data_IF_479407592393
#
_entry.id   IF_479407592393
#
_cell.length_a   1.000
_cell.length_b   1.000
_cell.length_c   1.000
_cell.angle_alpha   90.00
_cell.angle_beta   90.00
_cell.angle_gamma   90.00
#
_symmetry.space_group_name_H-M   'P 1'
#
loop_
_entity.id
_entity.type
_entity.pdbx_description
1 polymer ?
#
# COMPACT_ATOMS: atom_id res chain seq x y z
N UNK A 1 -3.28 57.53 48.04
CA UNK A 1 -3.09 56.44 48.26
C UNK A 1 -3.48 55.51 46.57
N UNK A 2 -3.57 56.14 45.53
CA UNK A 2 -3.76 55.76 44.16
C UNK A 2 -2.87 55.20 43.20
N UNK A 3 -1.57 54.94 43.44
CA UNK A 3 -1.17 54.55 42.55
C UNK A 3 -0.49 53.28 42.84
N UNK A 4 -0.95 52.16 43.60
CA UNK A 4 -0.98 51.33 44.06
C UNK A 4 -1.61 50.13 43.37
N UNK A 5 -3.00 50.92 43.42
CA UNK A 5 -3.81 50.25 42.86
C UNK A 5 -3.75 50.13 41.12
N UNK A 6 -3.22 50.86 40.84
CA UNK A 6 -2.78 50.84 38.83
C UNK A 6 -1.66 50.05 38.95
N UNK A 7 -0.75 49.84 39.36
CA UNK A 7 0.27 48.97 39.47
C UNK A 7 -0.02 47.27 39.43
N UNK A 8 -1.16 47.47 40.57
CA UNK A 8 -1.36 45.89 40.78
C UNK A 8 -2.54 45.50 39.39
N UNK A 9 -3.38 46.34 39.02
CA UNK A 9 -3.89 45.96 37.43
C UNK A 9 -3.19 45.66 36.56
N UNK A 10 -1.98 46.16 36.44
CA UNK A 10 -1.50 46.33 35.52
C UNK A 10 -0.12 44.53 34.92
N UNK A 11 0.00 44.24 36.47
CA UNK A 11 1.26 42.99 36.85
C UNK A 11 -0.60 41.72 36.45
N UNK A 12 -1.59 42.40 37.15
CA UNK A 12 -2.76 41.08 36.88
C UNK A 12 -3.01 40.94 35.55
N UNK A 13 -3.13 42.03 34.57
CA UNK A 13 -3.43 42.06 32.93
C UNK A 13 -2.07 41.25 32.34
N UNK A 14 -0.89 41.82 32.83
CA UNK A 14 0.37 40.96 32.13
C UNK A 14 0.13 39.14 32.06
N UNK A 15 -0.14 38.60 33.66
CA UNK A 15 -0.35 37.60 33.97
C UNK A 15 -1.13 36.65 33.22
N UNK A 16 -2.60 37.50 32.76
CA UNK A 16 -3.73 36.97 32.10
C UNK A 16 -3.12 36.91 30.64
N UNK A 17 -2.27 37.61 30.25
CA UNK A 17 -1.76 37.90 28.78
C UNK A 17 -0.75 36.70 28.43
N UNK A 18 0.41 36.19 29.50
CA UNK A 18 1.06 35.58 29.79
C UNK A 18 0.36 34.36 29.31
N UNK A 19 -0.18 33.99 30.20
CA UNK A 19 -1.37 32.85 30.53
C UNK A 19 -2.08 32.16 29.14
N UNK A 20 -2.75 33.89 28.76
CA UNK A 20 -3.31 33.29 27.39
C UNK A 20 -2.23 33.16 26.43
N UNK A 21 -1.32 33.40 26.13
CA UNK A 21 -0.14 33.20 24.99
C UNK A 21 0.33 31.61 25.16
N UNK A 22 0.50 31.15 26.44
CA UNK A 22 0.58 29.79 26.78
C UNK A 22 -0.17 29.40 26.59
N UNK A 23 -1.17 29.69 26.56
CA UNK A 23 -2.47 28.33 26.50
C UNK A 23 -2.68 27.96 24.95
N UNK A 24 -2.51 29.56 24.01
CA UNK A 24 -2.81 29.24 22.85
C UNK A 24 -1.51 28.30 21.79
N UNK A 25 -0.11 28.54 22.32
CA UNK A 25 0.66 28.14 21.94
C UNK A 25 0.84 26.47 22.19
N UNK A 26 -0.01 25.91 23.74
CA UNK A 26 -0.54 24.68 23.72
C UNK A 26 -1.25 24.04 23.00
N UNK A 27 -2.81 24.64 22.39
CA UNK A 27 -3.33 24.26 21.93
C UNK A 27 -3.05 24.19 20.19
N UNK A 28 -1.91 25.00 19.96
CA UNK A 28 -1.55 24.93 18.73
C UNK A 28 -0.73 23.86 18.60
N UNK A 29 0.30 23.47 19.66
CA UNK A 29 1.49 22.19 19.60
C UNK A 29 0.45 21.20 19.64
N UNK A 30 -0.72 20.64 20.16
CA UNK A 30 -1.73 20.22 20.37
C UNK A 30 -2.39 19.69 19.01
N UNK A 31 -2.55 20.98 18.49
CA UNK A 31 -3.59 20.28 16.89
C UNK A 31 -2.81 19.93 16.01
N UNK A 32 -1.03 20.79 16.05
CA UNK A 32 -0.37 20.01 15.01
C UNK A 32 0.63 18.41 15.28
N UNK A 33 0.11 18.15 16.44
CA UNK A 33 0.18 16.72 16.66
C UNK A 33 -0.48 15.98 16.44
N UNK A 34 -2.17 16.17 16.50
CA UNK A 34 -3.07 15.56 16.12
C UNK A 34 -3.17 15.49 14.38
N UNK A 35 -3.08 16.40 13.87
CA UNK A 35 -3.13 16.85 12.81
C UNK A 35 -1.94 15.78 12.18
N UNK A 36 -0.58 15.66 12.25
CA UNK A 36 -0.14 14.52 11.90
C UNK A 36 0.17 13.02 12.59
N UNK A 37 -0.78 12.74 13.14
CA UNK A 37 -1.95 11.54 13.54
C UNK A 37 -2.54 11.27 12.73
N UNK A 38 -3.66 12.23 12.09
CA UNK A 38 -4.41 11.85 11.06
C UNK A 38 -3.98 11.45 9.85
N UNK A 39 -2.53 12.31 9.31
CA UNK A 39 -1.80 12.05 8.12
C UNK A 39 -1.36 10.80 8.16
N UNK A 40 -0.90 10.15 8.95
CA UNK A 40 0.16 9.01 9.60
C UNK A 40 -0.83 8.03 9.50
N UNK A 41 -1.77 7.82 9.71
CA UNK A 41 -3.21 6.97 9.70
C UNK A 41 -3.64 7.14 8.41
N UNK A 42 -3.50 7.52 7.43
CA UNK A 42 -4.13 7.66 5.91
C UNK A 42 -3.32 7.25 5.13
N UNK A 43 -1.88 7.71 5.48
CA UNK A 43 -0.81 7.43 4.82
C UNK A 43 -0.65 5.30 5.32
N UNK A 44 -0.72 5.13 6.18
CA UNK A 44 -1.10 4.07 6.78
C UNK A 44 -1.89 3.02 5.70
N UNK A 45 -3.17 4.10 5.85
CA UNK A 45 -4.20 2.75 5.03
C UNK A 45 -4.38 3.05 3.52
N UNK A 46 -3.84 4.09 2.91
CA UNK A 46 -3.05 3.72 1.79
C UNK A 46 -2.11 2.62 1.39
N UNK A 47 -1.41 2.88 2.13
CA UNK A 47 0.33 1.71 1.84
C UNK A 47 -0.85 0.42 2.11
N UNK A 48 -1.38 0.12 3.23
CA UNK A 48 -1.95 -0.70 3.13
C UNK A 48 -2.78 -1.57 2.12
N UNK A 49 -3.24 -0.44 1.76
CA UNK A 49 -4.49 -0.92 0.37
C UNK A 49 -3.58 -1.43 -0.34
N UNK A 50 -2.33 -0.81 -0.91
CA UNK A 50 -1.53 -0.70 -1.93
C UNK A 50 -0.48 -2.35 -1.71
N UNK A 51 -0.59 -2.72 -0.80
CA UNK A 51 0.07 -4.00 -0.20
C UNK A 51 -1.13 -5.08 -0.69
N UNK A 52 -2.17 -5.40 0.11
CA UNK A 52 -3.67 -5.78 -0.57
C UNK A 52 -3.86 -5.93 -1.97
N UNK A 53 -3.34 -4.56 -2.66
CA UNK A 53 -3.86 -5.11 -4.15
C UNK A 53 -2.70 -5.71 -5.00
N UNK A 54 -1.66 -5.89 -4.44
CA UNK A 54 -0.38 -6.54 -4.98
C UNK A 54 -0.42 -8.07 -4.39
N UNK A 55 -0.83 -8.43 -3.46
CA UNK A 55 -0.87 -9.57 -2.97
C UNK A 55 -2.31 -10.37 -3.96
N UNK A 56 -3.22 -9.45 -4.04
CA UNK A 56 -4.54 -10.33 -5.04
C UNK A 56 -3.99 -10.28 -6.14
N UNK A 57 -3.09 -9.68 -6.86
CA UNK A 57 -2.43 -9.89 -8.13
C UNK A 57 -1.81 -11.03 -8.11
N UNK A 58 -0.85 -11.45 -7.54
CA UNK A 58 -0.30 -13.06 -7.01
C UNK A 58 -1.51 -13.77 -7.59
N UNK A 59 -1.97 -13.52 -5.97
CA UNK A 59 -3.33 -14.75 -6.39
C UNK A 59 -4.24 -14.91 -7.80
N UNK A 60 -4.40 -14.18 -8.57
CA UNK A 60 -4.59 -13.59 -9.72
C UNK A 60 -4.08 -14.18 -10.69
N UNK A 61 -2.86 -13.91 -10.88
CA UNK A 61 -1.48 -14.29 -12.11
C UNK A 61 -1.61 -15.95 -11.61
N UNK A 62 -1.88 -16.78 -10.32
CA UNK A 62 -2.15 -17.76 -10.03
C UNK A 62 -3.26 -19.01 -11.03
N UNK A 63 -4.12 -17.92 -10.84
CA UNK A 63 -5.68 -18.20 -10.95
C UNK A 63 -5.87 -18.32 -12.38
N UNK A 64 -4.88 -17.23 -13.18
CA UNK A 64 -4.91 -16.61 -14.80
C UNK A 64 -4.34 -18.17 -15.30
N UNK A 65 -2.82 -18.81 -14.52
CA UNK A 65 -2.37 -20.01 -14.90
C UNK A 65 -2.62 -20.93 -14.86
N UNK A 66 -3.76 -21.22 -13.89
CA UNK A 66 -4.75 -22.29 -13.74
C UNK A 66 -6.00 -22.88 -14.61
N UNK A 67 -6.54 -21.58 -15.04
CA UNK A 67 -7.61 -21.89 -15.66
C UNK A 67 -6.69 -21.74 -17.60
N UNK A 68 -5.18 -21.50 -17.11
CA UNK A 68 -4.78 -21.47 -18.60
C UNK A 68 -4.04 -23.18 -19.16
N UNK A 69 -4.60 -24.04 -18.05
CA UNK A 69 -3.86 -25.22 -18.28
C UNK A 69 -5.04 -26.10 -19.82
N UNK A 70 -4.78 -25.80 -20.90
CA UNK A 70 -4.80 -25.95 -21.82
C UNK A 70 -3.20 -26.67 -22.36
N UNK A 71 -2.95 -27.66 -22.83
CA UNK A 71 -1.46 -28.23 -23.33
C UNK A 71 -0.12 -27.52 -23.33
N UNK A 72 -0.67 -26.07 -23.50
CA UNK A 72 0.60 -25.22 -23.85
C UNK A 72 1.36 -24.60 -22.55
N UNK A 73 1.90 -25.37 -21.99
CA UNK A 73 2.42 -24.57 -20.69
C UNK A 73 3.89 -23.95 -21.25
N UNK A 74 4.16 -22.80 -20.64
CA UNK A 74 5.57 -21.61 -20.37
C UNK A 74 5.05 -21.14 -22.09
N UNK A 75 3.53 -20.85 -22.24
CA UNK A 75 3.49 -19.29 -22.73
C UNK A 75 3.35 -18.37 -21.87
N UNK A 76 3.57 -16.91 -22.28
CA UNK A 76 3.98 -15.94 -21.34
C UNK A 76 2.50 -15.25 -21.67
N UNK A 77 1.83 -14.51 -20.80
CA UNK A 77 0.60 -13.85 -20.38
C UNK A 77 1.23 -12.13 -20.40
N UNK A 78 1.13 -11.58 -20.95
CA UNK A 78 1.38 -10.47 -20.71
C UNK A 78 0.29 -9.23 -20.72
N UNK A 79 0.76 -8.48 -19.70
CA UNK A 79 -0.66 -7.11 -19.40
C UNK A 79 -1.28 -7.35 -19.23
N UNK A 80 -1.84 -8.06 -18.25
CA UNK A 80 -3.26 -8.75 -17.53
C UNK A 80 -4.17 -7.76 -16.42
N UNK A 81 -4.52 -7.10 -16.20
CA UNK A 81 -5.30 -6.05 -15.31
C UNK A 81 -6.57 -6.85 -15.23
N UNK A 82 -6.64 -6.15 -14.30
CA UNK A 82 -7.99 -6.62 -13.56
C UNK A 82 -8.45 -5.35 -12.21
N UNK A 83 -9.18 -5.24 -11.87
CA UNK A 83 -9.98 -3.87 -11.02
C UNK A 83 -10.47 -4.37 -9.93
N UNK A 84 -9.53 -3.66 -8.96
CA UNK A 84 -10.10 -4.03 -7.51
C UNK A 84 -11.21 -3.20 -7.08
N UNK A 85 -12.38 -3.10 -6.61
CA UNK A 85 -13.32 -1.72 -6.31
C UNK A 85 -13.03 -1.86 -4.70
N UNK A 86 -12.72 -0.97 -4.51
CA UNK A 86 -12.65 -0.39 -2.85
C UNK A 86 -13.77 0.77 -2.55
N UNK A 87 -13.93 1.10 -1.36
CA UNK A 87 -14.71 2.07 -0.82
C UNK A 87 -14.40 3.53 -1.25
N UNK A 88 -12.78 3.54 -1.10
CA UNK A 88 -12.79 4.62 -1.65
C UNK A 88 -11.93 5.34 -2.75
N UNK A 89 -12.47 4.20 -3.95
CA UNK A 89 -11.85 4.34 -5.27
C UNK A 89 -12.14 3.10 -5.89
N UNK A 90 -11.18 2.87 -7.31
CA UNK A 90 -10.75 1.27 -8.14
C UNK A 90 -9.33 1.69 -7.32
N UNK A 91 -8.54 0.33 -7.73
CA UNK A 91 -7.54 0.49 -8.03
C UNK A 91 -7.09 -0.71 -9.13
N UNK A 92 -6.86 -0.57 -10.39
CA UNK A 92 -6.42 -1.24 -11.26
C UNK A 92 -5.03 -2.05 -11.05
N UNK A 93 -4.66 -3.22 -11.10
CA UNK A 93 -3.92 -3.92 -10.88
C UNK A 93 -3.07 -4.67 -12.37
N UNK A 94 -1.65 -4.52 -12.56
CA UNK A 94 -1.48 -5.10 -14.19
C UNK A 94 -0.77 -6.16 -13.87
N UNK A 95 -0.81 -7.37 -14.60
CA UNK A 95 0.18 -8.80 -14.17
C UNK A 95 0.74 -8.55 -15.51
N UNK A 96 1.97 -8.84 -15.31
CA UNK A 96 2.71 -9.86 -16.47
C UNK A 96 3.28 -11.04 -16.34
N UNK A 97 3.43 -11.71 -17.25
CA UNK A 97 3.43 -13.29 -16.42
C UNK A 97 4.61 -13.36 -17.67
N UNK A 98 5.73 -14.01 -17.74
CA UNK A 98 6.52 -14.31 -18.41
C UNK A 98 7.29 -15.34 -18.04
N UNK A 99 7.85 -16.57 -18.96
CA UNK A 99 7.64 -17.94 -18.47
C UNK A 99 9.37 -18.09 -18.29
N UNK A 100 9.97 -18.75 -17.47
CA UNK A 100 11.08 -18.71 -16.54
C UNK A 100 12.12 -19.26 -17.46
N UNK A 101 13.33 -19.09 -17.50
CA UNK A 101 14.55 -19.46 -18.07
C UNK A 101 14.47 -21.40 -17.64
N UNK A 102 14.21 -21.86 -18.83
CA UNK A 102 14.17 -23.42 -18.60
C UNK A 102 12.64 -24.26 -18.25
N UNK A 103 11.73 -22.92 -19.09
CA UNK A 103 10.20 -23.34 -18.60
C UNK A 103 10.01 -24.94 -19.32
N UNK A 104 9.30 -25.91 -18.44
CA UNK A 104 9.07 -27.15 -19.33
C UNK A 104 7.66 -27.16 -19.34
N UNK A 105 7.07 -27.43 -20.68
CA UNK A 105 5.14 -28.03 -20.37
C UNK A 105 5.07 -28.53 -19.52
N UNK A 106 6.05 -29.99 -19.07
CA UNK A 106 5.37 -30.66 -17.75
C UNK A 106 5.94 -30.31 -16.48
N UNK A 107 6.39 -29.29 -16.29
CA UNK A 107 6.72 -28.41 -15.17
C UNK A 107 6.99 -27.12 -15.03
N UNK A 108 5.77 -26.15 -15.46
CA UNK A 108 5.67 -24.73 -16.11
C UNK A 108 6.20 -23.94 -14.66
N UNK A 109 6.74 -23.03 -15.26
CA UNK A 109 7.67 -21.59 -14.32
C UNK A 109 7.49 -20.41 -14.81
N UNK A 110 7.11 -19.81 -14.22
CA UNK A 110 6.89 -18.55 -14.58
C UNK A 110 7.39 -17.03 -13.62
N UNK A 111 7.80 -16.07 -14.27
CA UNK A 111 8.44 -14.58 -13.34
C UNK A 111 6.78 -14.03 -13.55
N UNK A 112 6.73 -13.60 -12.43
CA UNK A 112 5.27 -12.88 -12.49
C UNK A 112 5.24 -11.65 -11.55
N UNK A 113 4.81 -10.29 -12.44
CA UNK A 113 5.18 -9.11 -12.04
C UNK A 113 4.13 -8.55 -12.17
N UNK A 114 3.63 -8.16 -10.76
CA UNK A 114 2.10 -6.91 -10.04
C UNK A 114 2.54 -5.75 -10.16
N UNK A 115 1.89 -5.06 -10.77
CA UNK A 115 2.36 -3.51 -10.30
C UNK A 115 1.08 -2.74 -10.74
N UNK A 116 1.12 -1.85 -9.57
CA UNK A 116 -0.22 -0.70 -9.31
C UNK A 116 0.07 0.51 -10.10
N UNK A 117 -1.20 1.15 -10.26
CA UNK A 117 -1.04 2.86 -10.99
C UNK A 117 0.03 3.32 -10.22
N UNK A 118 0.74 4.69 -11.18
CA UNK A 118 1.88 5.32 -10.27
C UNK A 118 1.11 6.87 -9.18
N UNK A 119 -0.32 6.42 -9.31
CA UNK A 119 -0.79 7.61 -8.77
C UNK A 119 -1.28 7.00 -7.15
N UNK A 120 -0.85 5.64 -7.24
CA UNK A 120 -1.50 4.86 -6.18
C UNK A 120 -0.12 4.22 -5.57
N UNK A 121 0.86 3.61 -6.21
CA UNK A 121 1.92 3.41 -5.48
C UNK A 121 3.07 2.83 -6.21
N UNK A 122 4.22 3.48 -6.33
CA UNK A 122 5.19 2.92 -7.36
C UNK A 122 5.96 1.79 -7.08
N UNK A 123 5.36 1.24 -5.76
CA UNK A 123 6.00 0.05 -5.40
C UNK A 123 5.31 -0.82 -6.47
N UNK A 124 6.04 -2.51 -6.56
CA UNK A 124 5.53 -3.57 -7.62
C UNK A 124 6.00 -4.90 -6.82
N UNK A 125 5.38 -5.82 -6.77
CA UNK A 125 6.25 -7.14 -6.40
C UNK A 125 6.01 -8.04 -7.67
N UNK A 126 7.55 -8.44 -7.58
CA UNK A 126 8.02 -9.46 -8.15
C UNK A 126 7.89 -11.36 -7.65
N UNK A 127 7.91 -11.63 -8.27
CA UNK A 127 7.68 -13.68 -7.62
C UNK A 127 7.82 -14.28 -8.70
N UNK A 128 8.09 -15.76 -8.91
CA UNK A 128 8.16 -17.06 -9.67
C UNK A 128 7.47 -17.84 -8.83
N UNK A 129 6.57 -18.61 -9.63
CA UNK A 129 5.20 -19.28 -9.77
C UNK A 129 5.89 -20.84 -10.13
N UNK A 130 5.72 -21.75 -10.05
CA UNK A 130 6.11 -22.95 -9.95
C UNK A 130 4.84 -24.18 -10.12
N UNK A 131 4.43 -24.53 -11.26
CA UNK A 131 3.94 -25.89 -11.24
C UNK A 131 4.14 -27.15 -10.78
N UNK A 132 3.55 -27.69 -9.88
CA UNK A 132 4.28 -29.80 -9.21
C UNK A 132 3.96 -30.51 -10.01
N UNK A 133 2.61 -30.05 -11.13
CA UNK A 133 1.99 -31.21 -11.57
C UNK A 133 1.72 -30.82 -12.96
N UNK A 134 2.50 -30.32 -14.29
CA UNK A 134 2.25 -30.41 -15.49
C UNK A 134 0.61 -29.69 -15.72
N UNK A 135 0.38 -28.50 -15.13
CA UNK A 135 -0.96 -28.12 -15.19
C UNK A 135 -2.28 -28.96 -15.00
N UNK A 136 -2.07 -29.91 -14.36
CA UNK A 136 -3.31 -30.80 -14.08
C UNK A 136 -3.58 -30.67 -12.68
N UNK A 137 -4.65 -29.45 -12.55
CA UNK A 137 -5.29 -29.15 -11.02
C UNK A 137 -3.63 -29.12 -10.28
N UNK A 138 -3.03 -28.47 -10.61
CA UNK A 138 -1.23 -28.43 -10.15
C UNK A 138 -1.18 -27.29 -9.02
N UNK A 139 -1.01 -27.98 -7.84
CA UNK A 139 -0.47 -27.45 -6.74
C UNK A 139 0.49 -26.11 -7.36
N UNK A 140 0.40 -24.90 -7.26
CA UNK A 140 1.13 -24.03 -7.37
C UNK A 140 2.00 -23.74 -6.29
N UNK A 141 3.14 -23.65 -6.18
CA UNK A 141 4.62 -22.94 -5.69
C UNK A 141 5.31 -21.73 -6.03
N UNK A 142 4.77 -20.81 -4.62
CA UNK A 142 5.80 -19.59 -4.83
C UNK A 142 7.15 -19.36 -4.32
N UNK A 143 8.30 -19.62 -5.30
CA UNK A 143 9.56 -20.02 -4.99
C UNK A 143 10.51 -18.88 -4.47
N UNK A 144 9.57 -17.54 -4.91
CA UNK A 144 9.81 -16.23 -4.23
C UNK A 144 9.37 -15.30 -4.78
N UNK A 145 9.31 -14.75 -3.61
CA UNK A 145 8.79 -12.98 -3.84
C UNK A 145 9.60 -12.08 -3.00
N UNK A 146 9.72 -10.89 -3.86
CA UNK A 146 10.12 -9.35 -3.73
C UNK A 146 9.17 -8.43 -4.18
N UNK A 147 8.98 -7.76 -2.85
CA UNK A 147 8.52 -5.81 -2.80
C UNK A 147 9.60 -5.14 -3.58
N UNK A 148 9.45 -4.37 -4.32
CA UNK A 148 10.45 -3.11 -4.52
C UNK A 148 9.51 -2.08 -4.65
#
# INVERSE_FOLDING_TARGET
MNARLRGQRGQALLLVLIFVAAFLLLVWAALKLSSSGFLALSSVREDTRATYALDAGLAFAVELEDDKFKPLGCTPDLGKTFTLPYSTGNITVTINVTASAGCKPSKPTYDVQVMLPASISTRSLSLQIHSSNAGKKGSWLINWEQYQ
#
